data_IF_872997718762
#
_entry.id   IF_872997718762
#
_cell.length_a   1.000
_cell.length_b   1.000
_cell.length_c   1.000
_cell.angle_alpha   90.00
_cell.angle_beta   90.00
_cell.angle_gamma   90.00
#
_symmetry.space_group_name_H-M   'P 1'
#
loop_
_entity.id
_entity.type
_entity.pdbx_description
1 polymer ?
#
# COMPACT_ATOMS: atom_id res chain seq x y z
N UNK A 1 7.16 -17.49 -9.28
CA UNK A 1 6.62 -16.17 -9.06
C UNK A 1 5.51 -15.84 -7.85
N UNK A 2 4.81 -16.65 -7.48
CA UNK A 2 4.59 -16.52 -5.80
C UNK A 2 5.60 -16.11 -4.92
N UNK A 3 6.98 -16.69 -5.00
CA UNK A 3 7.91 -15.94 -4.21
C UNK A 3 8.04 -14.82 -4.37
N UNK A 4 8.12 -14.15 -5.29
CA UNK A 4 8.64 -12.45 -6.14
C UNK A 4 7.99 -11.65 -5.50
N UNK A 5 6.84 -12.15 -4.88
CA UNK A 5 5.83 -11.26 -4.75
C UNK A 5 5.53 -10.80 -2.80
N UNK A 6 6.16 -11.73 -2.29
CA UNK A 6 6.32 -11.26 -1.09
C UNK A 6 7.50 -10.95 -0.44
N UNK A 7 8.57 -10.97 -1.46
CA UNK A 7 9.94 -10.13 -1.09
C UNK A 7 9.38 -8.86 -1.00
N UNK A 8 8.83 -8.16 -1.95
CA UNK A 8 9.01 -6.99 -2.27
C UNK A 8 8.39 -6.07 -0.81
N UNK A 9 7.32 -6.99 -0.42
CA UNK A 9 6.37 -6.04 0.82
C UNK A 9 7.16 -5.78 1.95
N UNK A 10 8.46 -6.76 1.75
CA UNK A 10 9.26 -6.47 3.03
C UNK A 10 9.96 -5.14 3.29
N UNK A 11 10.49 -4.60 2.14
CA UNK A 11 11.70 -3.79 2.10
C UNK A 11 11.73 -2.16 1.86
N UNK A 12 10.48 -1.87 1.76
CA UNK A 12 10.16 -0.65 1.28
C UNK A 12 8.38 -0.10 1.26
N UNK A 13 8.06 1.23 1.18
CA UNK A 13 6.84 1.66 1.05
C UNK A 13 6.50 1.55 -0.59
N UNK A 14 5.57 0.92 -0.53
CA UNK A 14 5.06 0.60 -2.16
C UNK A 14 4.78 1.65 -2.85
N UNK A 15 5.10 2.37 -3.65
CA UNK A 15 4.34 2.97 -4.58
C UNK A 15 3.36 2.31 -5.18
N UNK A 16 2.06 3.74 -6.27
CA UNK A 16 0.81 3.02 -6.76
C UNK A 16 1.07 2.08 -7.61
N UNK A 17 2.08 1.69 -8.42
CA UNK A 17 2.05 1.25 -9.48
C UNK A 17 2.30 -0.19 -8.43
N UNK A 18 3.45 -0.25 -7.71
CA UNK A 18 3.47 -1.30 -7.13
C UNK A 18 2.81 -2.21 -6.87
N UNK A 19 2.10 -1.72 -5.79
CA UNK A 19 0.77 -2.50 -5.14
C UNK A 19 -0.08 -2.82 -6.35
N UNK A 20 -0.40 -1.96 -7.25
CA UNK A 20 -1.13 -2.35 -8.46
C UNK A 20 -0.75 -3.76 -9.25
N UNK A 21 0.63 -3.84 -9.63
CA UNK A 21 1.61 -4.93 -9.81
C UNK A 21 1.03 -6.45 -9.32
N UNK A 22 1.15 -6.12 -7.96
CA UNK A 22 0.23 -7.21 -7.04
C UNK A 22 -0.78 -7.37 -7.06
N UNK A 23 -1.99 -6.76 -7.93
CA UNK A 23 -3.29 -7.30 -7.95
C UNK A 23 -4.19 -6.53 -7.05
N UNK A 24 -3.72 -5.62 -6.17
CA UNK A 24 -4.83 -4.50 -5.64
C UNK A 24 -5.31 -3.59 -6.12
N UNK A 25 -6.35 -3.81 -6.25
CA UNK A 25 -7.57 -2.48 -6.42
C UNK A 25 -7.67 -1.83 -5.70
N UNK A 26 -8.04 -0.20 -5.91
CA UNK A 26 -8.07 0.60 -5.15
C UNK A 26 -8.53 2.02 -5.83
N UNK A 27 -9.40 3.00 -5.54
CA UNK A 27 -9.91 3.99 -6.17
C UNK A 27 -8.21 4.75 -6.44
N UNK A 28 -8.20 5.70 -6.82
CA UNK A 28 -7.03 6.85 -6.88
C UNK A 28 -6.64 7.91 -5.56
N UNK A 29 -5.10 7.84 -5.38
CA UNK A 29 -5.22 8.43 -4.47
C UNK A 29 -4.62 7.92 -2.61
N UNK A 30 -4.98 6.37 -3.04
CA UNK A 30 -4.48 5.72 -1.49
C UNK A 30 -2.62 5.91 -1.82
N UNK A 31 -2.26 5.70 -0.63
CA UNK A 31 -1.05 5.54 -0.69
C UNK A 31 -0.54 4.89 1.13
N UNK A 32 0.77 3.71 0.33
CA UNK A 32 0.87 3.13 1.10
C UNK A 32 2.20 3.23 2.45
N UNK A 33 1.36 3.91 3.39
CA UNK A 33 2.28 4.96 4.41
C UNK A 33 2.86 4.03 5.09
N UNK A 34 2.87 3.02 5.93
CA UNK A 34 3.40 2.25 6.48
C UNK A 34 3.38 0.75 6.63
N UNK A 35 4.80 0.09 7.27
CA UNK A 35 4.94 -1.47 6.97
C UNK A 35 4.62 -2.26 8.55
N UNK A 36 3.99 -2.86 8.06
CA UNK A 36 3.33 -3.49 9.60
C UNK A 36 4.18 -4.90 9.59
N UNK A 37 5.49 -5.02 10.39
CA UNK A 37 6.41 -5.88 10.19
C UNK A 37 6.21 -7.06 10.65
N UNK A 38 5.23 -7.25 11.92
CA UNK A 38 4.92 -8.89 12.39
C UNK A 38 3.67 -9.44 11.27
N UNK A 39 3.27 -8.87 10.42
CA UNK A 39 2.57 -9.48 9.52
C UNK A 39 2.69 -8.73 7.66
N UNK A 40 3.66 -8.98 7.38
CA UNK A 40 4.17 -8.21 5.89
C UNK A 40 3.44 -8.38 4.37
N UNK A 41 2.37 -9.13 5.23
CA UNK A 41 1.58 -8.83 3.69
C UNK A 41 0.06 -8.13 4.21
N UNK A 42 -0.01 -7.95 5.28
CA UNK A 42 -0.73 -6.73 5.29
C UNK A 42 -0.11 -5.51 5.25
N UNK A 43 -1.48 -4.40 4.44
CA UNK A 43 -1.09 -3.64 3.59
C UNK A 43 -1.75 -2.49 4.03
N UNK A 44 -0.98 -1.36 4.74
CA UNK A 44 -1.81 -0.35 5.27
C UNK A 44 -1.89 1.37 4.42
N UNK A 45 -2.87 1.79 4.05
CA UNK A 45 -2.70 2.75 3.27
C UNK A 45 -3.83 3.85 3.67
N UNK A 46 -3.30 5.39 3.42
CA UNK A 46 -4.15 6.47 3.54
C UNK A 46 -4.22 7.26 2.60
N UNK A 47 -5.49 7.56 2.94
CA UNK A 47 -5.73 9.00 1.77
C UNK A 47 -6.31 10.48 2.55
N UNK A 48 -5.36 11.20 1.65
CA UNK A 48 -6.06 12.77 2.47
C UNK A 48 -7.87 12.55 2.42
N UNK A 49 -8.31 13.92 3.56
CA UNK A 49 -9.47 13.83 3.39
C UNK A 49 -9.97 14.82 2.49
N UNK A 50 -11.11 15.45 2.02
CA UNK A 50 -11.74 16.27 1.40
C UNK A 50 -11.03 17.48 2.27
N UNK A 51 -10.81 18.76 1.15
CA UNK A 51 -10.89 19.65 2.37
C UNK A 51 -11.85 20.35 3.27
N UNK A 52 -13.23 19.93 2.60
CA UNK A 52 -13.95 20.38 3.49
C UNK A 52 -14.50 19.74 4.61
N UNK A 53 -13.53 18.60 4.61
CA UNK A 53 -14.07 17.69 6.10
C UNK A 53 -12.66 17.47 6.83
N UNK A 54 -11.74 18.12 6.44
CA UNK A 54 -10.61 18.57 7.55
C UNK A 54 -11.18 19.83 8.46
N UNK A 55 -11.33 19.08 9.65
CA UNK A 55 -11.81 19.79 11.05
C UNK A 55 -11.09 20.74 11.77
#
# INVERSE_FOLDING_TARGET
KSSEVITSTKTHLMSEEEWRRLGVQQSLGWVHYMIHEPEPHILLFRRPLPKEQQK
#
